data_IF_681840482733
#
_entry.id   IF_681840482733
#
_cell.length_a   1.000
_cell.length_b   1.000
_cell.length_c   1.000
_cell.angle_alpha   90.00
_cell.angle_beta   90.00
_cell.angle_gamma   90.00
#
_symmetry.space_group_name_H-M   'P 1'
#
loop_
_entity.id
_entity.type
_entity.pdbx_description
1 polymer ?
#
# COMPACT_ATOMS: atom_id res chain seq x y z
N UNK A 1 -22.87 -30.15 -28.60
CA UNK A 1 -21.94 -31.10 -27.92
C UNK A 1 -21.71 -30.30 -26.80
N UNK A 2 -21.47 -30.66 -25.17
CA UNK A 2 -21.21 -29.73 -24.28
C UNK A 2 -20.29 -29.55 -24.28
N UNK A 3 -19.73 -27.96 -24.30
CA UNK A 3 -18.40 -27.51 -24.37
C UNK A 3 -17.60 -28.00 -22.75
N UNK A 4 -16.22 -28.76 -22.99
CA UNK A 4 -15.54 -29.34 -22.31
C UNK A 4 -15.18 -27.89 -20.75
N UNK A 5 -15.75 -28.73 -19.85
CA UNK A 5 -15.36 -27.89 -18.80
C UNK A 5 -13.57 -27.74 -18.06
N UNK A 6 -13.31 -26.93 -18.42
CA UNK A 6 -11.76 -26.75 -18.01
C UNK A 6 -11.81 -27.11 -16.77
N UNK A 7 -11.12 -27.43 -16.06
CA UNK A 7 -10.82 -27.80 -14.61
C UNK A 7 -9.77 -27.35 -14.20
N UNK A 8 -9.54 -26.25 -13.56
CA UNK A 8 -8.01 -25.76 -13.33
C UNK A 8 -7.63 -26.71 -11.62
N UNK A 9 -6.16 -26.57 -11.41
CA UNK A 9 -5.89 -27.79 -10.11
C UNK A 9 -6.04 -26.52 -9.23
N UNK A 10 -6.08 -26.70 -8.00
CA UNK A 10 -5.95 -26.58 -6.84
C UNK A 10 -5.23 -25.38 -6.75
N UNK A 11 -5.45 -24.16 -6.28
CA UNK A 11 -4.50 -22.81 -6.17
C UNK A 11 -3.07 -23.34 -5.10
N UNK A 12 -3.11 -24.35 -4.61
CA UNK A 12 -2.44 -24.68 -3.23
C UNK A 12 -1.56 -25.92 -4.04
N UNK A 13 -2.13 -26.28 -4.87
CA UNK A 13 -1.21 -27.02 -5.73
C UNK A 13 0.09 -26.60 -6.68
N UNK A 14 0.02 -25.15 -6.95
CA UNK A 14 0.53 -24.73 -7.75
C UNK A 14 2.16 -23.92 -6.92
N UNK A 15 3.26 -23.86 -7.67
CA UNK A 15 4.21 -23.19 -7.75
C UNK A 15 3.90 -21.97 -6.49
N UNK A 16 5.15 -21.80 -5.60
CA UNK A 16 4.75 -20.37 -5.35
C UNK A 16 4.59 -19.30 -5.90
N UNK A 17 5.34 -19.10 -7.04
CA UNK A 17 5.52 -17.82 -7.90
C UNK A 17 3.96 -17.74 -8.18
N UNK A 18 3.36 -19.03 -9.63
CA UNK A 18 2.44 -18.56 -9.63
C UNK A 18 1.18 -18.43 -8.73
N UNK A 19 1.13 -18.96 -7.10
CA UNK A 19 0.05 -18.19 -6.05
C UNK A 19 0.28 -17.25 -6.35
N UNK A 20 1.75 -16.45 -5.89
CA UNK A 20 1.54 -15.15 -5.38
C UNK A 20 1.28 -14.28 -6.87
N UNK A 21 1.61 -14.93 -7.88
CA UNK A 21 0.92 -13.93 -9.45
C UNK A 21 -0.61 -14.04 -9.12
N UNK A 22 -1.12 -15.46 -8.96
CA UNK A 22 -2.44 -15.03 -8.79
C UNK A 22 -2.63 -14.10 -8.07
N UNK A 23 -2.58 -14.57 -6.58
CA UNK A 23 -2.87 -13.55 -5.62
C UNK A 23 -2.61 -12.07 -5.99
N UNK A 24 -1.88 -11.58 -6.72
CA UNK A 24 -1.33 -10.26 -7.27
C UNK A 24 -2.56 -9.91 -8.26
N UNK A 25 -3.10 -11.04 -9.40
CA UNK A 25 -4.04 -10.70 -10.21
C UNK A 25 -5.82 -10.63 -9.16
N UNK A 26 -5.91 -11.55 -8.61
CA UNK A 26 -7.20 -11.70 -7.45
C UNK A 26 -7.14 -10.41 -6.66
N UNK A 27 -6.29 -9.66 -5.84
CA UNK A 27 -6.36 -8.61 -5.28
C UNK A 27 -6.39 -7.28 -6.38
N UNK A 28 -5.69 -6.88 -7.28
CA UNK A 28 -5.51 -5.60 -8.02
C UNK A 28 -6.61 -5.47 -9.18
N UNK A 29 -7.64 -6.83 -9.28
CA UNK A 29 -8.61 -6.91 -9.98
C UNK A 29 -9.69 -7.47 -9.34
N UNK A 30 -10.08 -7.71 -7.94
CA UNK A 30 -10.69 -8.11 -7.67
C UNK A 30 -11.48 -9.31 -8.05
N UNK A 31 -11.26 -10.49 -8.63
CA UNK A 31 -11.17 -11.77 -8.72
C UNK A 31 -11.07 -12.61 -8.03
N UNK A 32 -11.77 -13.63 -8.24
CA UNK A 32 -10.81 -15.49 -7.90
C UNK A 32 -10.67 -16.27 -8.70
N UNK A 33 -9.64 -16.91 -8.39
CA UNK A 33 -9.15 -17.81 -8.88
C UNK A 33 -10.12 -19.11 -8.52
N UNK A 34 -10.21 -20.65 -9.09
CA UNK A 34 -10.24 -20.37 -10.87
C UNK A 34 -11.61 -19.95 -11.27
N UNK A 35 -12.53 -19.35 -10.78
CA UNK A 35 -13.68 -19.52 -11.12
C UNK A 35 -14.34 -17.85 -11.63
N UNK A 36 -13.24 -16.56 -11.28
CA UNK A 36 -13.49 -15.49 -11.71
C UNK A 36 -12.63 -15.26 -12.86
N UNK A 37 -13.55 -14.47 -14.03
CA UNK A 37 -12.97 -14.16 -15.20
C UNK A 37 -12.41 -12.52 -15.28
N UNK A 38 -11.70 -12.10 -15.92
CA UNK A 38 -11.04 -10.51 -16.10
C UNK A 38 -12.41 -9.90 -16.31
N UNK A 39 -13.46 -10.22 -17.39
CA UNK A 39 -14.49 -9.46 -18.28
C UNK A 39 -15.43 -9.43 -16.52
N UNK A 40 -15.42 -10.24 -15.18
CA UNK A 40 -16.28 -9.91 -13.81
C UNK A 40 -15.43 -8.87 -13.25
N UNK A 41 -14.64 -8.27 -13.44
CA UNK A 41 -13.80 -7.13 -12.47
C UNK A 41 -14.27 -5.92 -12.46
N UNK A 42 -14.62 -5.53 -11.28
CA UNK A 42 -15.29 -4.23 -10.45
C UNK A 42 -14.12 -3.10 -11.22
N UNK A 43 -12.40 -3.76 -11.06
CA UNK A 43 -11.45 -2.59 -11.32
C UNK A 43 -11.53 -2.20 -12.64
N UNK A 44 -11.82 -3.47 -13.62
CA UNK A 44 -11.63 -3.25 -14.97
C UNK A 44 -12.81 -2.59 -15.78
N UNK A 45 -13.94 -3.02 -14.80
CA UNK A 45 -15.45 -2.22 -15.74
C UNK A 45 -14.79 -0.47 -15.33
N UNK A 46 -14.27 -0.20 -13.82
CA UNK A 46 -14.21 1.29 -13.64
C UNK A 46 -13.41 1.82 -14.62
N UNK A 47 -12.45 0.61 -14.54
CA UNK A 47 -10.81 1.80 -15.36
C UNK A 47 -10.36 0.81 -16.55
N UNK A 48 -11.22 0.97 -17.67
CA UNK A 48 -10.82 0.39 -18.77
C UNK A 48 -9.43 -0.24 -19.57
N UNK A 49 -8.30 1.09 -19.00
CA UNK A 49 -7.13 0.97 -19.54
C UNK A 49 -5.92 -0.33 -18.19
N UNK A 50 -6.75 -0.69 -17.29
CA UNK A 50 -6.18 -1.59 -16.54
C UNK A 50 -6.28 -3.39 -17.71
N UNK A 51 -6.31 -3.35 -18.33
CA UNK A 51 -6.27 -4.22 -19.46
C UNK A 51 -4.93 -4.38 -19.62
N UNK A 52 -4.11 -2.85 -19.55
CA UNK A 52 -2.47 -2.87 -19.93
C UNK A 52 -1.61 -3.33 -18.68
N UNK A 53 -2.30 -3.62 -17.61
CA UNK A 53 -1.57 -3.53 -16.41
C UNK A 53 -0.73 -5.02 -16.10
N UNK A 54 -2.52 -5.78 -17.13
CA UNK A 54 -2.80 -7.38 -16.87
C UNK A 54 -1.70 -7.68 -17.92
N UNK A 55 -1.60 -6.96 -19.24
CA UNK A 55 -0.30 -7.27 -20.43
C UNK A 55 1.04 -7.14 -19.52
N UNK A 56 1.24 -6.21 -18.73
CA UNK A 56 2.43 -6.41 -18.21
C UNK A 56 3.01 -7.49 -17.44
N UNK A 57 1.82 -7.95 -16.30
CA UNK A 57 2.43 -9.34 -15.63
C UNK A 57 2.15 -10.20 -16.20
N UNK A 58 1.25 -10.66 -17.41
CA UNK A 58 1.24 -11.95 -17.96
C UNK A 58 3.03 -11.45 -18.99
N UNK A 59 2.92 -10.59 -19.40
CA UNK A 59 4.30 -10.34 -20.12
C UNK A 59 6.07 -10.48 -19.05
N UNK A 60 5.38 -10.00 -17.67
CA UNK A 60 6.87 -10.71 -16.86
C UNK A 60 7.02 -12.12 -16.45
N UNK A 61 5.46 -12.83 -16.27
CA UNK A 61 5.64 -14.25 -16.38
C UNK A 61 6.31 -14.91 -17.29
N UNK A 62 5.62 -14.80 -18.66
CA UNK A 62 6.08 -15.26 -20.23
C UNK A 62 7.91 -14.98 -19.92
N UNK A 63 8.93 -13.72 -19.96
CA UNK A 63 10.03 -13.64 -20.31
C UNK A 63 11.13 -13.52 -18.70
N UNK A 64 10.75 -14.09 -17.88
CA UNK A 64 11.28 -13.88 -16.21
C UNK A 64 10.86 -14.75 -15.36
N UNK A 65 9.23 -15.96 -15.75
CA UNK A 65 9.63 -16.81 -14.64
C UNK A 65 9.74 -18.15 -15.21
N UNK A 66 10.51 -19.03 -14.90
CA UNK A 66 10.63 -20.59 -15.11
C UNK A 66 9.01 -21.01 -15.68
N UNK A 67 9.29 -21.82 -16.68
CA UNK A 67 8.30 -22.21 -17.55
C UNK A 67 7.08 -21.35 -18.28
N UNK A 68 7.70 -19.99 -17.80
CA UNK A 68 6.89 -18.52 -18.34
C UNK A 68 6.09 -18.81 -19.57
N UNK A 69 6.36 -19.35 -20.77
CA UNK A 69 5.37 -19.40 -21.64
C UNK A 69 3.69 -20.13 -21.20
N UNK A 70 4.23 -21.50 -20.68
CA UNK A 70 2.78 -22.47 -20.11
C UNK A 70 2.47 -21.78 -19.02
N UNK A 71 2.97 -21.28 -17.94
CA UNK A 71 2.75 -19.99 -16.78
C UNK A 71 1.27 -18.95 -17.58
N UNK A 72 1.84 -18.19 -18.78
CA UNK A 72 1.58 -17.16 -19.28
C UNK A 72 0.05 -17.83 -19.85
N UNK A 73 0.30 -18.42 -20.68
CA UNK A 73 -0.56 -19.25 -21.54
C UNK A 73 -1.69 -20.13 -20.50
N UNK A 74 -1.52 -20.54 -19.24
CA UNK A 74 -2.12 -21.04 -17.83
C UNK A 74 -3.03 -19.75 -17.74
N UNK A 75 -2.77 -18.73 -17.14
CA UNK A 75 -2.93 -17.31 -16.60
C UNK A 75 -4.11 -16.83 -17.71
N UNK A 76 -3.71 -16.52 -19.04
CA UNK A 76 -4.78 -16.21 -20.23
C UNK A 76 -5.45 -17.13 -20.22
N UNK A 77 -5.66 -18.41 -19.87
CA UNK A 77 -6.92 -19.56 -20.12
C UNK A 77 -7.57 -19.32 -19.27
N UNK A 78 -7.32 -19.19 -17.89
CA UNK A 78 -7.90 -18.36 -16.45
C UNK A 78 -8.65 -17.15 -16.64
N UNK A 79 -7.58 -15.99 -17.39
CA UNK A 79 -8.39 -15.01 -17.34
C UNK A 79 -9.79 -14.96 -18.01
N UNK A 80 -9.84 -15.75 -19.19
CA UNK A 80 -10.72 -15.96 -20.69
C UNK A 80 -9.79 -15.01 -21.35
N UNK A 81 -8.89 -14.77 -21.69
CA UNK A 81 -7.94 -14.21 -22.57
C UNK A 81 -7.28 -14.96 -23.82
N UNK A 82 -7.65 -16.07 -24.35
CA UNK A 82 -7.72 -17.35 -25.27
C UNK A 82 -8.65 -16.49 -26.67
N UNK A 83 -7.84 -15.93 -27.48
CA UNK A 83 -8.54 -15.30 -28.86
C UNK A 83 -8.06 -13.97 -28.77
N UNK A 84 -9.24 -12.58 -29.13
CA UNK A 84 -8.54 -11.42 -29.44
C UNK A 84 -7.87 -10.41 -29.01
N UNK A 85 -7.35 -11.07 -27.49
CA UNK A 85 -6.15 -10.10 -26.71
C UNK A 85 -5.03 -10.38 -27.43
N UNK A 86 -4.40 -8.86 -27.57
CA UNK A 86 -3.21 -8.32 -28.70
C UNK A 86 -2.18 -8.60 -27.87
N UNK A 87 -1.58 -9.96 -27.57
CA UNK A 87 -0.59 -10.31 -26.54
C UNK A 87 0.48 -10.10 -27.40
N UNK A 88 0.68 -10.73 -28.53
CA UNK A 88 2.03 -10.77 -29.61
C UNK A 88 3.14 -9.69 -29.57
N UNK A 89 2.00 -8.62 -29.83
CA UNK A 89 2.06 -7.49 -30.79
C UNK A 89 3.06 -6.19 -29.79
N UNK A 90 3.04 -6.82 -28.76
CA UNK A 90 3.52 -5.81 -27.90
C UNK A 90 4.37 -6.08 -27.02
N UNK A 91 5.50 -5.63 -26.98
CA UNK A 91 6.63 -5.80 -25.71
C UNK A 91 6.58 -5.55 -24.48
N UNK A 92 7.27 -5.81 -23.57
CA UNK A 92 7.38 -5.43 -22.04
C UNK A 92 7.88 -3.92 -22.01
N UNK A 93 9.17 -4.02 -22.81
CA UNK A 93 9.87 -2.52 -22.33
C UNK A 93 8.70 -1.21 -23.43
N UNK A 94 8.14 -1.42 -24.36
CA UNK A 94 7.01 -0.77 -24.98
C UNK A 94 6.14 -0.80 -23.91
N UNK A 95 5.26 -1.32 -23.19
CA UNK A 95 4.24 -1.05 -22.52
C UNK A 95 4.67 -0.57 -21.15
N UNK A 96 6.17 -0.40 -20.36
CA UNK A 96 7.16 -0.24 -19.47
C UNK A 96 7.59 1.60 -19.75
N UNK A 97 7.55 1.73 -21.62
CA UNK A 97 7.79 2.97 -21.75
C UNK A 97 6.48 3.77 -21.41
N UNK A 98 5.71 3.44 -21.26
CA UNK A 98 4.03 4.22 -21.63
C UNK A 98 3.28 4.83 -19.86
N UNK A 99 3.87 5.80 -19.38
CA UNK A 99 3.91 6.80 -18.63
C UNK A 99 2.34 6.27 -17.76
N UNK A 100 1.20 6.16 -18.38
CA UNK A 100 -0.12 6.06 -18.20
C UNK A 100 -0.11 4.75 -17.21
N UNK A 101 0.73 3.37 -17.58
CA UNK A 101 1.06 2.18 -17.62
C UNK A 101 1.49 2.15 -16.25
N UNK A 102 3.08 2.85 -16.06
CA UNK A 102 3.99 2.83 -14.86
C UNK A 102 2.88 3.98 -13.22
N UNK A 103 2.11 4.81 -14.14
CA UNK A 103 1.58 5.58 -13.29
C UNK A 103 0.39 3.96 -12.65
N UNK A 104 -0.05 3.28 -13.35
CA UNK A 104 -1.28 2.57 -12.89
C UNK A 104 -0.39 1.01 -11.88
N UNK A 105 0.92 0.66 -12.23
CA UNK A 105 1.52 -0.25 -11.96
C UNK A 105 2.46 0.39 -10.82
N UNK A 106 2.70 1.24 -10.02
CA UNK A 106 3.31 2.14 -8.98
C UNK A 106 2.08 2.41 -7.99
N UNK A 107 1.52 3.49 -8.47
CA UNK A 107 0.38 3.68 -7.44
C UNK A 107 -0.47 2.47 -7.08
N UNK A 108 -0.75 1.53 -7.81
CA UNK A 108 -1.41 0.28 -7.23
C UNK A 108 -0.18 -0.78 -6.33
N UNK A 109 0.53 -0.38 -6.41
CA UNK A 109 1.86 -1.25 -5.81
C UNK A 109 2.20 -2.82 -6.82
N UNK A 110 1.95 -2.67 -8.08
CA UNK A 110 1.86 -4.08 -8.36
C UNK A 110 3.59 -4.03 -9.10
N UNK A 111 4.16 -3.05 -9.14
CA UNK A 111 5.61 -2.81 -8.89
C UNK A 111 6.47 -1.56 -7.93
N UNK A 112 7.38 -2.09 -7.76
CA UNK A 112 8.49 -1.43 -6.60
C UNK A 112 9.90 -1.10 -7.70
N UNK A 113 10.69 -0.56 -6.91
CA UNK A 113 11.94 -0.09 -7.58
C UNK A 113 12.37 0.54 -9.13
N UNK A 114 13.46 1.01 -9.49
CA UNK A 114 13.28 1.20 -10.64
C UNK A 114 14.88 0.58 -10.65
N UNK A 115 14.77 -0.64 -12.10
CA UNK A 115 13.74 -0.47 -13.18
C UNK A 115 12.61 -0.98 -12.44
N UNK A 116 11.67 -1.26 -12.68
CA UNK A 116 9.95 -2.08 -12.55
C UNK A 116 10.22 -3.39 -12.05
N UNK A 117 10.10 -3.65 -10.81
CA UNK A 117 9.63 -5.30 -10.17
C UNK A 117 8.62 -5.60 -10.05
N UNK A 118 8.10 -6.57 -10.13
CA UNK A 118 6.64 -7.14 -9.79
C UNK A 118 6.67 -6.94 -8.29
N UNK A 119 5.88 -6.88 -7.86
CA UNK A 119 5.44 -6.44 -5.70
C UNK A 119 4.27 -7.94 -5.97
N UNK A 120 4.56 -9.23 -5.68
CA UNK A 120 4.49 -10.14 -5.22
C UNK A 120 3.47 -10.51 -4.07
N UNK A 121 3.51 -9.44 -2.87
CA UNK A 121 3.01 -9.35 -1.73
C UNK A 121 1.76 -8.32 -1.63
N UNK A 122 0.88 -8.61 -1.93
CA UNK A 122 -0.03 -7.89 -2.14
C UNK A 122 -1.21 -7.68 -1.02
N UNK A 123 -1.16 -7.85 -0.21
CA UNK A 123 -1.91 -8.35 0.99
C UNK A 123 -1.44 -7.86 2.57
N UNK A 124 -1.89 -7.21 3.20
CA UNK A 124 -1.12 -7.29 4.50
C UNK A 124 -1.24 -8.42 5.57
N UNK A 125 -0.03 -8.52 6.07
CA UNK A 125 0.28 -10.30 6.20
C UNK A 125 -0.12 -10.06 8.09
N UNK A 126 0.39 -8.96 8.45
CA UNK A 126 0.30 -8.92 9.65
C UNK A 126 0.18 -7.22 10.48
N UNK A 127 0.06 -7.01 11.50
CA UNK A 127 -0.11 -6.03 12.28
C UNK A 127 0.21 -6.49 13.30
N UNK A 128 1.45 -5.35 13.50
CA UNK A 128 2.10 -5.22 14.41
C UNK A 128 1.74 -4.52 15.51
N UNK A 129 1.52 -4.81 16.82
CA UNK A 129 1.47 -3.96 18.14
C UNK A 129 2.64 -3.76 18.56
N UNK A 130 3.00 -2.60 19.15
CA UNK A 130 3.76 -1.98 19.65
C UNK A 130 3.35 -0.92 20.98
N UNK A 131 3.68 -1.29 22.64
CA UNK A 131 3.36 -0.79 23.43
C UNK A 131 4.95 -0.57 24.29
N UNK A 132 5.29 0.46 24.00
CA UNK A 132 6.42 0.76 24.13
C UNK A 132 6.50 1.25 26.04
N UNK A 133 7.09 1.01 26.95
CA UNK A 133 7.74 1.68 27.77
C UNK A 133 8.33 2.72 27.95
N UNK A 134 8.97 2.95 26.87
CA UNK A 134 9.79 4.30 26.82
C UNK A 134 9.41 5.54 26.17
N UNK A 135 9.76 6.55 26.48
CA UNK A 135 9.35 8.11 26.00
C UNK A 135 9.69 7.79 24.34
N UNK A 136 10.13 7.28 23.42
CA UNK A 136 11.17 7.91 22.39
C UNK A 136 10.16 6.16 21.76
N UNK A 137 10.03 5.90 20.81
CA UNK A 137 9.73 4.67 19.28
C UNK A 137 9.89 5.66 18.48
N UNK A 138 11.30 4.69 18.14
CA UNK A 138 12.00 4.33 16.63
C UNK A 138 11.60 3.67 15.76
N UNK A 139 11.16 3.98 15.02
CA UNK A 139 10.67 2.85 13.44
C UNK A 139 11.51 3.57 12.11
N UNK A 140 12.52 1.96 11.86
CA UNK A 140 12.74 2.09 10.43
C UNK A 140 11.84 1.27 9.45
N UNK A 141 11.05 1.95 8.70
CA UNK A 141 9.98 1.04 7.68
C UNK A 141 10.91 1.35 5.94
N UNK A 142 10.68 0.08 6.11
CA UNK A 142 11.08 -0.08 4.25
C UNK A 142 9.93 -0.11 3.29
N UNK A 143 10.23 0.61 1.96
CA UNK A 143 9.41 0.84 0.91
C UNK A 143 9.00 -0.48 0.44
N UNK A 144 8.34 -0.86 -0.53
CA UNK A 144 7.88 -1.88 -0.89
C UNK A 144 7.56 -3.35 -0.14
N UNK A 145 7.14 -3.23 1.26
CA UNK A 145 6.86 -4.24 2.27
C UNK A 145 5.68 -3.63 2.74
N UNK A 146 4.62 -4.16 2.29
CA UNK A 146 3.05 -3.92 2.77
C UNK A 146 3.47 -4.87 4.02
N UNK A 147 2.83 -3.70 5.52
CA UNK A 147 2.64 -3.82 6.85
C UNK A 147 2.38 -2.57 7.62
N UNK A 148 1.27 -2.93 8.67
CA UNK A 148 1.19 -1.84 9.53
C UNK A 148 1.49 -2.40 10.97
N UNK A 149 1.34 -1.32 11.85
CA UNK A 149 1.95 -0.96 12.98
C UNK A 149 1.10 -0.35 13.70
N UNK A 150 0.44 -0.54 14.84
CA UNK A 150 -0.30 0.03 15.80
C UNK A 150 0.36 0.24 17.12
N UNK A 151 0.82 1.87 17.23
CA UNK A 151 1.82 1.92 18.83
C UNK A 151 0.77 2.74 19.63
N UNK A 152 0.54 2.60 20.59
CA UNK A 152 -0.21 2.49 21.81
C UNK A 152 0.77 3.26 22.88
N UNK A 153 0.89 4.31 23.36
CA UNK A 153 1.91 5.02 24.22
C UNK A 153 1.20 4.57 25.81
N UNK A 154 2.61 4.96 26.23
CA UNK A 154 2.03 5.19 27.54
C UNK A 154 1.06 6.61 28.20
N UNK A 155 0.28 6.50 28.60
CA UNK A 155 -0.48 7.92 29.10
C UNK A 155 0.26 9.14 28.84
N UNK A 156 -0.50 10.48 28.35
CA UNK A 156 0.63 11.28 28.16
C UNK A 156 -0.73 12.48 28.01
N UNK A 157 -0.25 13.46 27.88
CA UNK A 157 -1.14 14.77 27.15
C UNK A 157 -0.01 15.50 25.96
N UNK A 158 1.07 15.35 25.65
CA UNK A 158 2.18 15.84 24.81
C UNK A 158 3.20 14.95 24.26
N UNK A 159 2.89 14.75 23.01
CA UNK A 159 4.09 14.24 22.02
C UNK A 159 4.53 14.73 20.86
N UNK A 160 5.72 14.44 20.34
CA UNK A 160 6.04 15.19 19.04
C UNK A 160 5.98 13.88 18.17
N UNK A 161 5.77 14.04 16.79
CA UNK A 161 6.25 12.98 15.56
C UNK A 161 6.74 13.53 14.13
N UNK A 162 7.71 12.57 14.07
CA UNK A 162 8.41 13.05 12.90
C UNK A 162 8.38 12.50 12.33
N UNK A 163 8.28 12.02 10.78
CA UNK A 163 8.48 11.07 9.68
C UNK A 163 9.62 11.66 8.84
N UNK A 164 10.76 11.02 8.18
CA UNK A 164 11.29 11.26 6.80
C UNK A 164 11.63 10.54 6.21
N UNK A 165 11.71 10.46 4.80
CA UNK A 165 12.24 9.35 3.54
C UNK A 165 13.25 10.14 3.20
N UNK A 166 13.72 9.02 2.38
CA UNK A 166 15.27 8.55 1.99
C UNK A 166 14.87 7.77 1.09
N UNK A 167 14.86 8.49 -0.38
CA UNK A 167 14.91 7.36 -1.84
C UNK A 167 16.44 7.39 -2.26
N UNK A 168 16.43 5.91 -2.63
CA UNK A 168 18.18 5.70 -2.75
C UNK A 168 18.18 5.74 -4.27
N UNK A 169 18.96 6.18 -4.83
CA UNK A 169 19.62 7.42 -6.24
C UNK A 169 19.60 5.63 -7.32
N UNK A 170 19.87 4.59 -6.72
CA UNK A 170 20.78 3.48 -7.79
C UNK A 170 18.99 2.64 -8.25
N UNK A 171 18.51 1.98 -7.26
CA UNK A 171 17.29 1.34 -7.62
C UNK A 171 15.90 2.34 -6.64
N UNK A 172 15.75 3.48 -6.68
CA UNK A 172 14.58 3.85 -5.74
C UNK A 172 14.25 3.21 -4.52
N UNK A 173 15.05 2.41 -3.97
CA UNK A 173 14.37 2.09 -2.55
C UNK A 173 14.15 3.19 -2.11
N UNK A 174 13.03 3.00 -0.64
CA UNK A 174 12.54 4.36 -0.25
C UNK A 174 12.63 3.53 1.55
N UNK A 175 13.22 4.45 2.51
CA UNK A 175 13.73 4.35 3.52
C UNK A 175 12.47 5.15 4.51
N UNK A 176 11.82 5.46 5.57
CA UNK A 176 11.40 5.81 6.84
C UNK A 176 11.89 6.32 7.92
N UNK A 177 12.80 6.86 8.31
CA UNK A 177 13.03 7.39 9.74
C UNK A 177 12.02 7.83 10.02
N UNK A 178 10.88 6.90 11.37
CA UNK A 178 9.95 7.83 12.61
C UNK A 178 9.89 7.64 13.48
N UNK A 179 9.73 8.68 14.71
CA UNK A 179 9.74 8.99 15.34
C UNK A 179 8.75 9.62 16.84
N UNK A 180 8.04 8.91 16.97
CA UNK A 180 7.39 9.02 18.05
C UNK A 180 8.11 9.46 19.83
N UNK A 181 7.49 10.89 20.03
CA UNK A 181 8.21 11.33 21.56
C UNK A 181 7.53 11.34 21.93
N UNK A 182 6.95 10.67 23.78
CA UNK A 182 6.22 11.00 24.28
C UNK A 182 6.15 11.91 25.75
N UNK A 183 5.31 12.94 25.80
CA UNK A 183 5.95 13.35 27.84
C UNK A 183 5.38 12.75 28.12
N UNK A 184 6.16 12.11 29.60
CA UNK A 184 5.86 11.19 30.87
C UNK A 184 6.44 12.05 32.00
N UNK A 185 5.05 12.09 32.43
CA UNK A 185 5.71 12.99 33.80
C UNK A 185 6.75 12.07 34.66
N UNK A 186 7.66 12.97 35.47
CA UNK A 186 8.65 12.69 36.51
C UNK A 186 8.31 11.80 38.10
N UNK A 187 7.12 11.74 38.01
CA UNK A 187 6.68 11.50 39.38
C UNK A 187 5.16 10.47 39.24
N UNK A 188 4.51 9.90 40.06
CA UNK A 188 3.91 9.08 40.17
C UNK A 188 2.63 10.31 40.81
N UNK A 189 2.30 10.99 39.59
CA UNK A 189 0.43 11.46 39.64
C UNK A 189 0.14 11.10 38.40
N UNK A 190 -0.18 10.37 37.70
CA UNK A 190 -0.97 9.93 36.80
C UNK A 190 -2.41 11.12 36.77
N UNK A 191 -2.06 12.44 35.81
CA UNK A 191 -3.09 13.33 35.89
C UNK A 191 -4.82 12.26 35.68
N UNK A 192 -5.56 12.72 36.08
CA UNK A 192 -6.72 12.24 35.27
C UNK A 192 -7.01 12.43 34.31
N UNK A 193 -6.79 13.42 33.37
CA UNK A 193 -6.68 13.77 31.84
C UNK A 193 -5.25 13.45 31.23
N UNK A 194 -4.56 12.51 31.70
CA UNK A 194 -3.41 11.54 30.77
C UNK A 194 -4.30 10.31 29.96
N UNK A 195 -3.86 10.46 28.92
CA UNK A 195 -4.51 9.20 27.96
C UNK A 195 -3.13 8.68 26.92
N UNK A 196 -3.31 7.56 26.76
CA UNK A 196 -2.71 6.95 25.25
C UNK A 196 -2.75 7.74 24.21
N UNK A 197 -2.06 8.11 23.40
CA UNK A 197 -1.98 8.06 21.88
C UNK A 197 -1.59 6.57 21.34
N UNK A 198 -3.23 6.61 20.44
CA UNK A 198 -2.97 5.44 19.57
C UNK A 198 -2.47 6.12 17.91
N UNK A 199 -1.28 5.52 17.40
CA UNK A 199 -0.74 5.61 16.54
C UNK A 199 -1.02 4.25 15.39
N UNK A 200 -1.37 4.67 14.31
CA UNK A 200 -1.49 3.79 13.26
C UNK A 200 -0.61 4.38 11.80
N UNK A 201 0.51 3.26 11.79
CA UNK A 201 1.18 3.32 10.86
C UNK A 201 1.16 1.96 9.57
N UNK A 202 0.61 2.92 8.43
CA UNK A 202 0.65 1.74 7.40
C UNK A 202 1.18 2.00 5.84
N UNK A 203 2.10 0.92 5.66
CA UNK A 203 2.86 0.55 4.40
C UNK A 203 2.13 0.50 3.36
N UNK A 204 1.30 1.55 2.76
CA UNK A 204 0.23 1.12 1.59
C UNK A 204 0.70 0.27 0.29
N UNK A 205 1.86 0.68 0.37
CA UNK A 205 2.92 0.39 -0.93
C UNK A 205 1.77 0.79 -2.28
N UNK A 206 1.39 1.78 -2.54
CA UNK A 206 0.74 1.90 -3.46
C UNK A 206 -0.54 2.22 -3.02
N UNK A 207 -1.58 3.53 -2.51
CA UNK A 207 -2.92 4.05 -2.40
C UNK A 207 -4.20 3.50 -3.10
N UNK A 208 -3.68 3.24 -4.43
CA UNK A 208 -4.69 2.51 -5.84
C UNK A 208 -4.98 1.23 -5.71
N UNK A 209 -3.96 0.31 -4.82
CA UNK A 209 -4.22 -0.90 -4.06
C UNK A 209 -5.84 -1.15 -3.67
N UNK A 210 -6.43 -1.84 -4.30
CA UNK A 210 -7.55 -2.00 -4.15
C UNK A 210 -7.98 -2.50 -2.74
N UNK A 211 -6.54 -3.24 -1.79
CA UNK A 211 -6.99 -3.76 -0.76
C UNK A 211 -6.61 -2.96 0.58
N UNK A 212 -5.71 -1.54 0.08
CA UNK A 212 -5.20 -0.31 1.05
C UNK A 212 -6.94 -0.05 1.61
N UNK A 213 -7.52 0.33 0.81
CA UNK A 213 -9.04 1.24 1.58
C UNK A 213 -9.60 0.39 2.63
N UNK A 214 -9.85 -0.97 1.78
CA UNK A 214 -10.10 -1.72 3.08
C UNK A 214 -9.61 -2.02 4.46
N UNK A 215 -8.46 -2.80 4.05
CA UNK A 215 -7.82 -2.61 5.30
C UNK A 215 -7.46 -1.23 6.38
N UNK A 216 -7.35 -0.22 5.82
CA UNK A 216 -7.07 1.27 6.48
C UNK A 216 -8.33 1.26 7.18
N UNK A 217 -9.73 1.18 6.36
CA UNK A 217 -11.13 1.22 7.15
C UNK A 217 -11.45 0.19 8.14
N UNK A 218 -11.25 -1.03 8.16
CA UNK A 218 -10.80 -1.98 9.21
C UNK A 218 -10.35 -1.79 9.99
N UNK A 219 -8.83 -1.30 10.48
CA UNK A 219 -8.14 -1.02 10.94
C UNK A 219 -8.40 0.47 12.12
N UNK A 220 -8.73 1.17 11.13
CA UNK A 220 -9.33 2.32 11.46
C UNK A 220 -10.22 2.22 12.48
N UNK A 221 -11.56 1.16 12.32
CA UNK A 221 -12.87 1.03 12.78
C UNK A 221 -12.59 0.14 14.05
N UNK A 222 -11.84 -0.83 13.84
CA UNK A 222 -11.43 -1.59 15.07
C UNK A 222 -10.20 -1.50 16.12
N UNK A 223 -9.18 -0.33 15.74
CA UNK A 223 -8.27 0.24 16.62
C UNK A 223 -8.54 1.84 17.14
N UNK A 224 -9.39 2.26 16.43
CA UNK A 224 -9.69 4.20 16.73
C UNK A 224 -8.52 5.07 16.90
N UNK A 225 -7.55 4.40 16.13
CA UNK A 225 -6.36 5.43 15.86
C UNK A 225 -6.77 7.09 15.82
N UNK A 226 -6.00 7.83 16.68
CA UNK A 226 -6.23 9.10 17.03
C UNK A 226 -5.46 10.12 15.93
N UNK A 227 -4.51 8.92 15.51
CA UNK A 227 -3.40 9.45 14.11
C UNK A 227 -2.80 8.25 13.67
N UNK A 228 -3.18 8.53 12.34
CA UNK A 228 -2.34 7.84 11.50
C UNK A 228 -1.37 8.38 10.48
N UNK A 229 -0.06 7.55 10.16
CA UNK A 229 0.97 7.66 9.08
C UNK A 229 0.97 6.87 7.76
N UNK A 230 0.30 7.25 6.85
CA UNK A 230 0.07 6.52 5.53
C UNK A 230 1.66 6.60 4.84
N UNK A 231 2.54 5.44 4.49
CA UNK A 231 3.97 5.44 3.88
C UNK A 231 3.78 5.01 2.42
N UNK A 232 4.66 5.36 1.80
CA UNK A 232 4.49 4.69 0.20
C UNK A 232 3.33 4.90 -0.40
N UNK A 233 2.65 6.15 -0.57
CA UNK A 233 0.90 6.35 -1.05
C UNK A 233 1.77 6.66 -2.53
N UNK A 234 2.71 6.90 -3.18
CA UNK A 234 3.22 6.73 -4.26
C UNK A 234 2.33 7.61 -5.28
N UNK A 235 1.12 8.42 -5.06
CA UNK A 235 -0.13 9.21 -5.39
C UNK A 235 0.27 10.51 -4.95
N UNK A 236 0.67 11.65 -5.79
CA UNK A 236 0.88 12.96 -5.53
C UNK A 236 -0.19 13.97 -6.08
N UNK A 237 -0.47 14.74 -5.30
CA UNK A 237 -1.31 16.09 -6.12
C UNK A 237 -2.93 16.29 -5.96
N UNK A 238 -3.54 16.15 -6.70
CA UNK A 238 -5.14 16.53 -6.67
C UNK A 238 -5.71 14.74 -6.65
N UNK A 239 -5.16 13.77 -7.54
CA UNK A 239 -5.57 12.58 -7.38
C UNK A 239 -4.98 12.29 -5.59
N UNK A 240 -3.67 12.44 -5.24
CA UNK A 240 -3.76 11.90 -3.60
C UNK A 240 -4.52 12.49 -2.86
N UNK A 241 -4.87 14.27 -3.27
CA UNK A 241 -5.32 14.93 -2.64
C UNK A 241 -6.86 13.85 -2.33
N UNK A 242 -7.63 13.39 -3.24
CA UNK A 242 -8.52 13.17 -3.39
C UNK A 242 -8.84 11.76 -2.66
N UNK A 243 -7.72 10.97 -3.08
CA UNK A 243 -7.88 10.00 -2.34
C UNK A 243 -7.33 9.59 -0.90
N UNK A 244 -6.54 11.12 -0.44
CA UNK A 244 -6.42 10.54 0.81
C UNK A 244 -7.65 11.89 1.65
N UNK A 245 -8.53 12.54 1.05
CA UNK A 245 -9.75 12.89 1.38
C UNK A 245 -11.31 11.83 1.97
N UNK A 246 -11.01 10.63 0.87
CA UNK A 246 -12.10 9.42 0.99
C UNK A 246 -11.74 8.58 2.30
N UNK A 247 -10.62 8.65 2.95
CA UNK A 247 -10.38 7.50 4.16
C UNK A 247 -11.12 8.60 4.98
N UNK A 248 -11.56 7.85 6.31
CA UNK A 248 -12.29 8.33 7.69
C UNK A 248 -11.29 8.57 8.16
N UNK A 249 -10.45 9.45 7.98
CA UNK A 249 -9.80 10.72 9.31
C UNK A 249 -9.87 12.07 8.30
N UNK A 250 -10.36 12.99 9.31
CA UNK A 250 -11.21 14.15 8.74
C UNK A 250 -9.86 15.31 8.23
N UNK A 251 -8.63 15.43 8.86
CA UNK A 251 -7.52 15.92 9.23
C UNK A 251 -6.33 15.59 8.64
N UNK A 252 -5.61 16.45 7.81
CA UNK A 252 -4.40 15.73 7.38
C UNK A 252 -3.26 16.35 6.81
N UNK A 253 -2.21 16.12 6.97
CA UNK A 253 -1.22 16.73 5.89
C UNK A 253 -0.46 15.58 5.00
N UNK A 254 0.64 16.22 4.02
CA UNK A 254 0.67 15.68 3.05
C UNK A 254 2.61 15.83 2.48
N UNK A 255 3.55 14.82 2.20
CA UNK A 255 4.32 14.75 1.45
C UNK A 255 4.21 14.37 -0.02
N UNK A 256 4.47 14.92 -0.76
CA UNK A 256 4.06 13.80 -2.18
C UNK A 256 5.62 13.24 -2.97
N UNK A 257 5.25 11.62 -3.22
CA UNK A 257 6.30 11.68 -3.57
C UNK A 257 7.62 11.97 -4.66
N UNK A 258 8.62 11.39 -4.82
CA UNK A 258 9.48 11.94 -6.01
C UNK A 258 8.81 10.52 -6.66
N UNK A 259 8.42 11.32 -8.20
CA UNK A 259 7.81 10.51 -9.14
C UNK A 259 6.95 9.63 -8.85
N UNK A 260 7.31 8.30 -8.27
CA UNK A 260 6.14 7.17 -7.86
C UNK A 260 7.12 6.86 -7.03
N UNK A 261 8.03 7.17 -6.29
CA UNK A 261 8.96 6.22 -5.06
C UNK A 261 8.30 7.47 -3.69
N UNK A 262 8.00 6.67 -2.53
CA UNK A 262 7.62 6.99 -1.03
C UNK A 262 6.40 8.52 -1.30
N UNK A 263 6.27 9.00 -0.83
CA UNK A 263 5.18 10.22 -0.57
C UNK A 263 4.73 9.42 0.72
N UNK A 264 4.48 10.76 1.81
CA UNK A 264 3.31 10.29 3.50
C UNK A 264 2.18 10.72 3.47
N UNK A 265 1.12 10.59 4.18
CA UNK A 265 0.22 11.56 4.66
C UNK A 265 0.15 11.07 6.72
N UNK A 266 0.25 12.39 6.56
CA UNK A 266 -0.64 12.16 8.24
C UNK A 266 -1.94 12.66 8.30
N UNK A 267 -2.71 11.78 8.92
CA UNK A 267 -4.39 12.01 9.47
C UNK A 267 -4.43 11.91 10.90
N UNK A 268 -5.61 12.88 11.32
CA UNK A 268 -6.00 12.97 12.49
C UNK A 268 -7.31 12.67 12.81
N UNK A 269 -7.53 12.35 14.04
CA UNK A 269 -9.13 13.05 14.39
C UNK A 269 -9.07 14.29 15.56
N UNK A 270 -9.62 15.42 14.80
CA UNK A 270 -9.25 16.55 15.39
C UNK A 270 -10.14 16.76 16.59
N UNK A 271 -10.68 15.94 17.00
CA UNK A 271 -12.35 15.92 18.10
C UNK A 271 -11.47 15.22 19.09
N UNK A 272 -10.16 14.60 19.10
CA UNK A 272 -9.54 13.96 19.79
C UNK A 272 -7.80 14.14 20.55
N UNK A 273 -7.51 14.57 19.08
CA UNK A 273 -6.16 14.89 18.80
C UNK A 273 -5.76 16.13 18.25
N UNK A 274 -5.11 16.88 18.72
CA UNK A 274 -4.53 18.74 18.30
C UNK A 274 -2.98 17.84 17.54
N UNK A 275 -3.10 18.36 16.32
CA UNK A 275 -2.16 18.31 15.31
C UNK A 275 -1.17 19.49 14.63
N UNK A 276 -0.26 19.90 15.48
CA UNK A 276 0.47 21.07 15.19
C UNK A 276 1.44 20.83 13.82
N UNK A 277 1.38 20.87 12.81
CA UNK A 277 2.64 20.40 11.92
C UNK A 277 3.98 21.82 12.10
N UNK A 278 5.10 21.62 12.33
CA UNK A 278 5.59 22.10 12.88
C UNK A 278 6.89 22.35 11.87
N UNK A 279 7.11 21.38 11.00
CA UNK A 279 8.04 21.44 9.74
C UNK A 279 7.49 20.79 8.72
N UNK A 280 7.72 20.93 7.35
CA UNK A 280 6.99 20.30 6.20
C UNK A 280 7.95 20.22 5.06
N UNK A 281 8.79 19.33 4.89
CA UNK A 281 10.07 19.58 3.61
C UNK A 281 9.56 18.49 2.62
N UNK A 282 9.89 18.87 1.12
CA UNK A 282 10.08 17.88 0.19
C UNK A 282 10.10 16.14 0.59
N UNK A 283 10.23 16.02 1.77
CA UNK A 283 11.20 14.55 2.10
C UNK A 283 10.87 14.54 3.51
N UNK A 284 9.90 15.31 4.54
CA UNK A 284 9.88 15.26 6.23
C UNK A 284 8.36 16.04 6.24
N UNK A 285 8.27 15.59 7.88
CA UNK A 285 7.17 15.89 8.31
C UNK A 285 7.15 16.17 9.98
N UNK A 286 7.07 17.05 10.44
CA UNK A 286 7.46 16.92 11.61
C UNK A 286 5.93 17.64 12.52
N UNK A 287 5.14 17.06 13.49
CA UNK A 287 4.01 17.61 14.41
C UNK A 287 4.51 17.49 16.00
N UNK A 288 3.97 18.71 16.36
CA UNK A 288 3.32 18.41 17.95
C UNK A 288 1.81 17.89 18.49
N UNK A 289 1.83 16.95 19.00
CA UNK A 289 0.80 16.17 19.12
C UNK A 289 -0.16 16.49 20.53
N UNK A 290 -1.01 17.02 20.66
CA UNK A 290 -2.22 17.35 22.04
C UNK A 290 -3.19 16.43 22.13
N UNK A 291 -3.31 15.75 23.30
CA UNK A 291 -4.66 15.42 23.03
C UNK A 291 -5.71 16.13 23.84
N UNK A 292 -7.23 16.44 23.27
CA UNK A 292 -7.94 17.34 23.86
C UNK A 292 -8.82 16.54 24.97
N UNK A 293 -8.87 17.29 25.91
CA UNK A 293 -9.30 16.69 27.20
C UNK A 293 -10.69 17.41 27.24
#
# INVERSE_FOLDING_TARGET
>A
MPVPRIQFPDKDTLSRVMRSVIDLIECQFQISYPSGRLRMSPQLRRHPMLINVVRVILKFVEEYTYCGIYNCAFLRLWLGLMGNFNFESVTLPELLGEHSILKELYTRGIVNFSPPRLSLQQTFLEIDRINPSDRIVHLELLGGHKAAYLITTPPTTLGSFYTGLTVDDSDKSTIYDSRLIVQTPDAPQAHHHMQPIRVLIINADGVLNPDFRRVFAELSYERNPHFALVIETRLGRVEGREERLSLNMPVSSSVDPVGYFGGMWLLWNPDILTCHIIHRTTFSISAELNIRI
#
